data_IF_694754017140
#
_entry.id   IF_694754017140
#
_cell.length_a   1.000
_cell.length_b   1.000
_cell.length_c   1.000
_cell.angle_alpha   90.00
_cell.angle_beta   90.00
_cell.angle_gamma   90.00
#
_symmetry.space_group_name_H-M   'P 1'
#
loop_
_entity.id
_entity.type
_entity.pdbx_description
1 polymer ?
#
# COMPACT_ATOMS: atom_id res chain seq x y z
N UNK A 1 16.49 10.16 2.63
CA UNK A 1 15.54 10.72 2.33
C UNK A 1 14.15 10.13 2.23
N UNK A 2 13.20 10.39 3.04
CA UNK A 2 12.22 10.04 3.15
C UNK A 2 11.27 10.04 2.71
N UNK A 3 9.94 9.11 1.89
CA UNK A 3 9.41 9.28 1.06
C UNK A 3 8.11 10.44 1.37
N UNK A 4 7.45 11.03 0.47
CA UNK A 4 5.98 11.70 0.94
C UNK A 4 4.96 10.53 0.70
N UNK A 5 4.54 9.80 1.93
CA UNK A 5 3.54 8.33 1.96
C UNK A 5 2.09 8.74 1.06
N UNK A 6 2.02 10.21 1.35
CA UNK A 6 0.64 10.37 0.88
C UNK A 6 0.78 10.94 -0.07
N UNK A 7 1.70 12.05 -0.90
CA UNK A 7 1.55 11.93 -2.13
C UNK A 7 2.13 10.90 -2.88
N UNK A 8 2.37 9.97 -2.07
CA UNK A 8 3.04 8.65 -2.89
C UNK A 8 1.96 7.37 -3.42
N UNK A 9 1.16 7.33 -2.42
CA UNK A 9 -0.21 6.44 -2.24
C UNK A 9 -1.24 7.73 -3.27
N UNK A 10 -1.25 7.86 -3.32
CA UNK A 10 -1.94 8.95 -4.19
C UNK A 10 -1.68 8.84 -5.76
N UNK A 11 -0.25 9.10 -6.20
CA UNK A 11 -0.01 8.82 -7.29
C UNK A 11 -0.22 7.53 -7.99
N UNK A 12 0.66 6.47 -6.75
CA UNK A 12 -0.31 5.13 -7.21
C UNK A 12 -0.99 4.60 -7.13
N UNK A 13 -2.38 5.31 -6.34
CA UNK A 13 -3.81 4.87 -6.79
C UNK A 13 -4.31 5.74 -7.84
N UNK A 14 -3.80 6.84 -8.59
CA UNK A 14 -4.24 7.48 -9.87
C UNK A 14 -3.88 6.43 -11.12
N UNK A 15 -2.80 6.17 -10.69
CA UNK A 15 -1.88 5.58 -11.45
C UNK A 15 -2.66 4.06 -11.86
N UNK A 16 -2.90 3.36 -10.98
CA UNK A 16 -3.96 2.23 -11.29
C UNK A 16 -5.34 2.46 -11.89
N UNK A 17 -6.22 3.93 -11.44
CA UNK A 17 -7.17 4.19 -11.83
C UNK A 17 -7.05 4.46 -12.94
N UNK A 18 -5.85 5.01 -13.56
CA UNK A 18 -5.70 5.62 -15.41
C UNK A 18 -5.78 4.09 -15.83
N UNK A 19 -4.51 3.71 -15.32
CA UNK A 19 -4.49 2.36 -16.40
C UNK A 19 -5.54 1.18 -16.13
N UNK A 20 -6.59 0.86 -15.62
CA UNK A 20 -7.61 0.41 -15.37
C UNK A 20 -6.81 -0.88 -14.82
N UNK A 21 -6.51 -0.54 -13.90
CA UNK A 21 -5.93 -1.45 -12.92
C UNK A 21 -6.56 -1.97 -11.47
N UNK A 22 -6.63 -3.35 -11.00
CA UNK A 22 -7.06 -3.65 -9.71
C UNK A 22 -6.74 -3.88 -8.55
N UNK A 23 -5.35 -3.67 -8.09
CA UNK A 23 -4.75 -4.25 -7.11
C UNK A 23 -3.34 -3.27 -7.05
N UNK A 24 -3.13 -2.95 -5.94
CA UNK A 24 -1.48 -2.06 -5.60
C UNK A 24 -0.79 -3.33 -4.38
N UNK A 25 0.18 -3.96 -4.56
CA UNK A 25 0.64 -4.50 -3.41
C UNK A 25 1.98 -3.67 -2.93
N UNK A 26 2.56 -3.79 -1.63
CA UNK A 26 3.42 -3.08 -1.09
C UNK A 26 4.30 -3.95 -0.08
N UNK A 27 5.34 -4.41 -1.02
CA UNK A 27 6.07 -5.52 0.23
C UNK A 27 7.40 -5.46 0.25
N UNK A 28 8.25 -5.29 1.26
CA UNK A 28 9.44 -5.12 1.71
C UNK A 28 10.55 -5.87 0.98
N UNK A 29 11.58 -4.84 0.17
CA UNK A 29 12.81 -5.19 -1.10
C UNK A 29 12.00 -5.35 -2.30
N UNK A 30 10.62 -4.89 -2.59
CA UNK A 30 9.80 -4.78 -3.54
C UNK A 30 9.83 -3.57 -4.16
N UNK A 31 9.83 -3.40 -5.82
CA UNK A 31 9.44 -2.01 -6.53
C UNK A 31 7.63 -2.40 -5.94
N UNK A 32 6.72 -1.35 -5.47
CA UNK A 32 5.27 -1.54 -5.66
C UNK A 32 5.01 -1.96 -6.97
N UNK A 33 4.34 -3.03 -7.07
CA UNK A 33 3.14 -4.04 -7.95
C UNK A 33 2.10 -3.49 -8.33
N UNK A 34 1.94 -3.53 -9.45
CA UNK A 34 0.04 -2.95 -9.95
C UNK A 34 -0.52 -4.52 -10.72
N UNK A 35 -1.31 -4.65 -10.32
CA UNK A 35 -2.12 -5.55 -11.41
C UNK A 35 -3.06 -4.68 -12.59
N UNK A 36 -2.62 -4.88 -13.57
CA UNK A 36 -3.08 -4.42 -14.98
C UNK A 36 -3.46 -5.60 -16.38
N UNK A 37 -4.52 -5.43 -16.27
CA UNK A 37 -4.83 -6.60 -17.05
C UNK A 37 -4.70 -7.71 -16.57
N UNK A 38 -4.70 -8.33 -15.88
CA UNK A 38 -4.50 -9.74 -14.75
C UNK A 38 -3.10 -9.90 -14.91
N UNK A 39 -1.65 -8.94 -15.20
CA UNK A 39 -0.95 -9.27 -15.17
C UNK A 39 -0.13 -8.38 -13.62
N UNK A 40 0.62 -8.75 -13.05
CA UNK A 40 1.30 -8.12 -12.18
C UNK A 40 2.54 -7.41 -12.60
N UNK A 41 2.52 -6.02 -12.59
CA UNK A 41 3.83 -5.42 -13.51
C UNK A 41 4.24 -4.59 -11.99
N UNK A 42 6.01 -4.89 -12.09
CA UNK A 42 6.89 -3.62 -10.48
C UNK A 42 6.64 -2.40 -11.39
N UNK A 43 6.73 -1.75 -10.51
CA UNK A 43 6.93 -0.13 -11.27
C UNK A 43 8.28 0.16 -10.85
N UNK A 44 9.08 -0.11 -11.44
CA UNK A 44 10.47 -0.19 -11.74
C UNK A 44 11.10 1.64 -11.66
N UNK A 45 10.16 2.55 -11.90
CA UNK A 45 10.45 3.99 -11.80
C UNK A 45 10.68 4.51 -9.95
N UNK A 46 9.95 3.72 -9.52
CA UNK A 46 9.67 3.87 -8.04
C UNK A 46 10.56 2.93 -7.34
N UNK A 47 11.36 3.33 -6.14
CA UNK A 47 11.98 2.87 -5.20
C UNK A 47 11.54 1.46 -4.68
N UNK A 48 12.53 0.69 -4.70
CA UNK A 48 11.87 -0.45 -3.76
C UNK A 48 11.87 -0.10 -2.35
N UNK A 49 10.79 -1.02 -1.82
CA UNK A 49 10.47 -0.31 -0.42
C UNK A 49 11.20 -0.71 0.69
N UNK A 50 10.93 -0.26 1.48
CA UNK A 50 11.92 -0.66 2.58
C UNK A 50 10.96 -1.09 3.99
N UNK A 51 11.44 -1.56 5.45
CA UNK A 51 11.19 -1.58 6.31
C UNK A 51 9.65 -0.56 6.85
N UNK A 52 10.62 0.56 7.08
CA UNK A 52 9.68 2.29 7.48
C UNK A 52 9.42 2.41 6.36
N UNK A 53 9.52 2.38 4.78
CA UNK A 53 8.38 2.54 3.98
C UNK A 53 6.63 1.88 4.06
N UNK A 54 6.88 0.31 4.18
CA UNK A 54 5.53 -0.19 4.38
C UNK A 54 4.57 0.32 5.98
N UNK A 55 5.61 0.77 6.46
CA UNK A 55 5.05 1.19 7.83
C UNK A 55 4.68 2.79 7.55
N UNK A 56 5.26 3.37 6.79
CA UNK A 56 4.80 4.73 6.08
C UNK A 56 3.45 4.84 5.72
N UNK A 57 3.21 4.00 4.37
CA UNK A 57 2.09 3.68 3.88
C UNK A 57 0.63 3.26 4.74
N UNK A 58 0.88 2.02 5.56
CA UNK A 58 0.17 1.87 6.84
C UNK A 58 -0.83 2.37 7.30
N UNK A 59 0.58 3.59 7.52
CA UNK A 59 -0.01 4.84 8.66
C UNK A 59 -1.04 5.87 7.94
N UNK A 60 -0.94 5.87 6.54
CA UNK A 60 -1.93 6.89 5.90
C UNK A 60 -2.98 6.11 5.45
N UNK A 61 -2.87 4.83 5.78
CA UNK A 61 -4.02 4.05 5.29
C UNK A 61 -5.13 3.97 6.26
N UNK A 62 -4.61 3.88 7.53
CA UNK A 62 -5.17 3.40 8.30
C UNK A 62 -5.11 4.33 9.08
N UNK A 63 -6.64 4.66 10.01
CA UNK A 63 -6.70 5.92 11.11
C UNK A 63 -6.00 5.36 12.06
N UNK A 64 -6.13 6.23 13.68
CA UNK A 64 -5.13 6.05 14.54
C UNK A 64 -6.34 4.82 15.33
N UNK A 65 -7.10 4.07 15.38
CA UNK A 65 -7.83 2.84 16.07
C UNK A 65 -7.67 1.37 15.28
N UNK A 66 -7.48 1.53 13.80
CA UNK A 66 -7.11 0.73 13.08
C UNK A 66 -5.72 0.69 13.35
N UNK A 67 -4.99 1.46 13.35
CA UNK A 67 -3.32 1.35 13.52
C UNK A 67 -3.14 0.36 14.75
N UNK A 68 -3.97 0.73 15.60
CA UNK A 68 -3.54 0.40 17.26
C UNK A 68 -4.16 -1.30 16.72
N UNK A 69 -5.26 -1.46 16.40
CA UNK A 69 -5.68 -3.05 16.01
C UNK A 69 -4.88 -3.58 15.38
N UNK A 70 -4.21 -2.79 14.33
CA UNK A 70 -2.75 -3.78 13.71
C UNK A 70 -1.57 -3.89 14.13
N UNK A 71 -1.07 -3.19 14.73
CA UNK A 71 -0.54 -3.48 15.97
C UNK A 71 -0.50 -4.97 16.78
N UNK A 72 -1.55 -4.85 17.39
CA UNK A 72 -1.80 -5.92 18.41
C UNK A 72 -2.26 -6.97 17.43
N UNK A 73 -3.33 -6.76 16.46
CA UNK A 73 -3.21 -8.58 16.06
C UNK A 73 -2.50 -8.74 14.83
N UNK A 74 -1.62 -7.85 14.27
CA UNK A 74 -0.81 -8.34 13.32
C UNK A 74 -1.37 -8.82 11.70
N UNK A 75 -3.11 -8.44 11.91
CA UNK A 75 -3.09 -8.57 10.30
C UNK A 75 -4.67 -7.37 10.54
N UNK A 76 -5.18 -6.81 9.83
CA UNK A 76 -6.43 -6.15 9.49
C UNK A 76 -6.85 -6.33 7.58
N UNK A 77 -8.08 -6.34 8.13
CA UNK A 77 -8.95 -6.00 6.49
C UNK A 77 -9.00 -4.31 6.85
N UNK A 78 -9.03 -3.45 5.59
CA UNK A 78 -9.68 -2.03 5.59
C UNK A 78 -9.81 -1.54 4.28
N UNK A 79 -11.44 -0.66 4.50
CA UNK A 79 -11.38 0.23 3.35
C UNK A 79 -10.77 1.64 3.17
N UNK A 80 -10.10 2.53 2.41
CA UNK A 80 -9.98 3.51 2.11
C UNK A 80 -10.58 4.31 0.62
N UNK A 81 -10.87 5.25 1.13
CA UNK A 81 -11.39 5.86 -0.36
C UNK A 81 -10.74 7.09 -0.56
N UNK A 82 -10.70 7.23 -1.96
CA UNK A 82 -9.85 7.98 -2.49
C UNK A 82 -10.85 8.67 -3.51
N UNK A 83 -11.40 9.87 -3.52
CA UNK A 83 -12.40 10.86 -3.94
C UNK A 83 -13.63 9.98 -4.41
N UNK A 84 -13.83 9.42 -5.49
CA UNK A 84 -15.06 8.64 -5.66
C UNK A 84 -14.59 7.46 -5.93
N UNK A 85 -13.72 7.07 -5.61
CA UNK A 85 -12.99 5.23 -5.81
C UNK A 85 -12.76 4.84 -3.97
N UNK A 86 -13.42 3.24 -4.02
CA UNK A 86 -13.72 2.89 -2.62
C UNK A 86 -12.43 1.69 -3.02
N UNK A 87 -10.98 1.43 -2.13
CA UNK A 87 -10.05 0.75 -2.07
C UNK A 87 -10.80 -0.29 -1.28
N UNK A 88 -10.47 -1.56 -1.23
CA UNK A 88 -10.33 -2.65 -0.05
C UNK A 88 -8.60 -3.04 0.30
N UNK A 89 -8.07 -3.06 1.46
CA UNK A 89 -6.98 -3.28 1.21
C UNK A 89 -6.48 -4.59 2.78
N UNK A 90 -5.76 -5.25 2.68
CA UNK A 90 -5.41 -5.96 3.34
C UNK A 90 -4.23 -6.03 4.03
N UNK A 91 -3.25 -5.97 5.61
CA UNK A 91 -1.98 -5.45 6.04
C UNK A 91 -1.87 -6.76 6.61
N UNK A 92 -0.68 -6.92 6.70
CA UNK A 92 -0.12 -8.26 7.66
C UNK A 92 0.99 -7.92 7.92
N UNK A 93 2.00 -8.51 9.24
CA UNK A 93 3.18 -8.84 9.26
C UNK A 93 3.24 -10.12 8.80
N UNK A 94 4.84 -10.20 8.21
CA UNK A 94 5.28 -11.41 7.46
C UNK A 94 7.13 -11.11 7.88
N UNK A 95 7.05 -12.26 8.98
CA UNK A 95 8.76 -12.51 8.97
C UNK A 95 8.94 -10.90 9.89
N UNK A 96 8.36 -10.34 10.30
CA UNK A 96 8.42 -8.88 11.02
C UNK A 96 8.49 -8.02 10.53
N UNK A 97 7.73 -8.07 9.38
CA UNK A 97 7.81 -6.65 8.54
C UNK A 97 6.23 -6.55 8.01
N UNK A 98 6.31 -5.48 7.56
CA UNK A 98 4.71 -5.51 7.08
C UNK A 98 4.22 -5.44 5.71
N UNK A 99 3.22 -5.79 5.29
CA UNK A 99 3.24 -6.23 3.93
C UNK A 99 1.89 -5.73 3.55
N UNK A 100 1.56 -5.00 2.63
CA UNK A 100 -0.20 -4.80 2.38
C UNK A 100 -0.17 -5.02 1.06
#
# INVERSE_FOLDING_TARGET
MALDYKLELVDLISTVIKEGGSDIHFSVGSHPIVRISGELIPLTRKPELTAEDTVGFIRELLDDQKLKRFLDTQEIDFSYEYQDTRLRGNAFFQKGVVSI
#
